data_IF_150325332868
#
_entry.id   IF_150325332868
#
_cell.length_a   1.000
_cell.length_b   1.000
_cell.length_c   1.000
_cell.angle_alpha   90.00
_cell.angle_beta   90.00
_cell.angle_gamma   90.00
#
_symmetry.space_group_name_H-M   'P 1'
#
loop_
_entity.id
_entity.type
_entity.pdbx_description
1 polymer ?
#
# COMPACT_ATOMS: atom_id res chain seq x y z
N UNK A 1 -0.16 -10.62 3.60
CA UNK A 1 1.31 -10.82 3.87
C UNK A 1 1.56 -9.65 3.33
N UNK A 2 2.29 -8.66 3.97
CA UNK A 2 3.04 -7.16 3.42
C UNK A 2 4.56 -7.47 3.56
N UNK A 3 4.92 -6.33 2.49
CA UNK A 3 6.44 -6.47 2.47
C UNK A 3 6.17 -5.69 3.59
N UNK A 4 7.46 -5.34 4.61
CA UNK A 4 8.00 -4.64 5.38
C UNK A 4 9.24 -3.97 5.27
N UNK A 5 9.54 -2.77 4.98
CA UNK A 5 10.09 -1.99 4.60
C UNK A 5 10.79 -1.01 5.74
N UNK A 6 11.47 -1.06 6.49
CA UNK A 6 12.02 -0.73 7.79
C UNK A 6 11.06 -1.10 8.86
N UNK A 7 10.07 -0.16 9.32
CA UNK A 7 8.90 -0.65 10.27
C UNK A 7 7.31 0.10 9.55
N UNK A 8 7.69 -0.63 8.24
CA UNK A 8 5.98 -0.09 7.81
C UNK A 8 6.13 -1.26 6.88
N UNK A 9 4.20 -1.40 6.80
CA UNK A 9 3.65 -2.34 5.64
C UNK A 9 3.47 -1.64 4.23
N UNK A 10 4.20 -2.04 3.49
CA UNK A 10 3.94 -1.32 1.36
C UNK A 10 3.00 -1.90 1.02
N UNK A 11 2.07 -1.10 0.32
CA UNK A 11 1.20 -1.30 -0.60
C UNK A 11 1.59 -0.93 -1.73
N UNK A 12 1.32 -1.52 -2.83
CA UNK A 12 2.24 -0.84 -4.43
C UNK A 12 0.96 -0.76 -4.88
N UNK A 13 0.40 0.51 -5.68
CA UNK A 13 -0.37 0.26 -6.81
C UNK A 13 0.69 0.46 -7.89
N UNK A 14 -0.41 -0.42 -9.16
CA UNK A 14 0.29 -0.34 -10.51
C UNK A 14 -0.56 0.43 -11.62
N UNK A 15 -1.84 1.12 -10.98
CA UNK A 15 -2.29 1.64 -11.66
C UNK A 15 -3.21 1.47 -13.13
N UNK A 16 -3.99 0.43 -12.70
CA UNK A 16 -4.49 -0.51 -13.83
C UNK A 16 -3.64 -1.08 -14.75
N UNK A 17 -2.03 -1.47 -14.35
CA UNK A 17 -0.96 -1.59 -15.52
C UNK A 17 -0.77 -1.16 -16.33
N UNK A 18 -0.43 0.19 -15.91
CA UNK A 18 0.16 0.86 -16.99
C UNK A 18 1.36 1.64 -16.39
N UNK A 19 1.71 0.60 -15.53
CA UNK A 19 3.10 0.50 -14.57
C UNK A 19 3.21 -0.68 -14.63
N UNK A 20 4.74 -1.19 -15.22
CA UNK A 20 5.38 -2.29 -15.19
C UNK A 20 6.24 -2.29 -14.06
N UNK A 21 6.08 -2.97 -12.84
CA UNK A 21 6.26 -2.88 -11.92
C UNK A 21 6.81 -4.38 -11.20
N UNK A 22 8.14 -4.66 -11.00
CA UNK A 22 8.82 -6.16 -10.65
C UNK A 22 8.79 -5.66 -8.85
N UNK A 23 7.48 -6.88 -9.01
CA UNK A 23 7.94 -7.18 -7.20
C UNK A 23 8.68 -7.81 -6.44
N UNK A 24 9.83 -8.43 -7.49
CA UNK A 24 11.08 -9.67 -6.93
C UNK A 24 11.96 -7.74 -6.92
N UNK A 25 11.94 -7.26 -7.96
CA UNK A 25 13.06 -6.04 -8.04
C UNK A 25 12.60 -5.47 -7.06
N UNK A 26 11.72 -4.75 -6.92
CA UNK A 26 10.92 -3.97 -5.57
C UNK A 26 11.76 -4.27 -4.00
N UNK A 27 11.24 -5.58 -3.91
CA UNK A 27 11.39 -6.52 -2.44
C UNK A 27 13.07 -6.32 -2.44
N UNK A 28 13.64 -6.71 -3.38
CA UNK A 28 15.46 -6.64 -3.44
C UNK A 28 15.88 -5.31 -3.28
N UNK A 29 15.60 -4.08 -3.80
CA UNK A 29 15.79 -3.05 -3.79
C UNK A 29 15.65 -2.39 -2.46
N UNK A 30 14.43 -2.75 -2.31
CA UNK A 30 14.27 -2.01 -0.90
C UNK A 30 15.01 -3.16 0.70
N UNK A 31 15.31 -4.27 0.49
CA UNK A 31 15.57 -4.67 1.54
C UNK A 31 14.35 -5.05 2.74
N UNK A 32 13.37 -5.40 2.15
CA UNK A 32 12.23 -5.13 2.57
C UNK A 32 12.33 -6.74 3.26
N UNK A 33 11.02 -7.41 4.25
CA UNK A 33 11.00 -8.96 5.11
C UNK A 33 9.49 -8.99 4.36
N UNK A 34 9.59 -10.04 4.31
CA UNK A 34 7.77 -10.71 3.20
C UNK A 34 7.75 -10.48 2.35
N UNK A 35 6.59 -10.58 1.26
CA UNK A 35 5.96 -10.77 0.21
C UNK A 35 5.53 -9.41 0.00
N UNK A 36 5.98 -9.15 -1.32
CA UNK A 36 5.35 -8.26 -2.21
C UNK A 36 4.15 -8.30 -2.70
N UNK A 37 2.39 -8.08 -2.34
CA UNK A 37 1.60 -7.86 -3.38
C UNK A 37 1.48 -6.29 -4.36
N UNK A 38 1.18 -6.59 -5.48
CA UNK A 38 0.79 -5.11 -6.18
C UNK A 38 -0.36 -5.46 -6.77
N UNK A 39 -0.89 -4.38 -6.21
CA UNK A 39 -2.43 -4.38 -6.91
C UNK A 39 -2.75 -3.19 -8.34
N UNK A 40 -3.48 -3.87 -8.92
CA UNK A 40 -4.17 -3.07 -10.10
C UNK A 40 -4.98 -1.52 -10.09
N UNK A 41 -5.60 -1.75 -8.81
CA UNK A 41 -6.87 -1.30 -8.52
C UNK A 41 -7.56 -0.71 -7.25
N UNK A 42 -5.91 -0.05 -6.29
CA UNK A 42 -5.92 0.06 -4.93
C UNK A 42 -7.01 0.85 -4.79
N UNK A 43 -6.93 1.93 -5.11
CA UNK A 43 -7.77 3.37 -4.86
C UNK A 43 -9.24 3.10 -5.66
N UNK A 44 -9.65 2.25 -6.10
CA UNK A 44 -10.88 1.66 -6.81
C UNK A 44 -11.28 0.64 -6.68
N UNK A 45 -11.43 -1.04 -7.27
CA UNK A 45 -12.25 -1.79 -6.83
C UNK A 45 -11.63 -2.67 -5.76
N UNK A 46 -9.92 -2.40 -5.49
CA UNK A 46 -9.62 -2.79 -4.23
C UNK A 46 -9.79 -1.93 -3.13
N UNK A 47 -9.65 -0.86 -2.85
CA UNK A 47 -9.79 -0.19 -1.74
C UNK A 47 -10.36 -0.96 -0.27
N UNK A 48 -11.19 -1.85 -0.46
CA UNK A 48 -11.60 -2.46 0.85
C UNK A 48 -10.05 -2.89 1.11
N UNK A 49 -9.33 -3.46 0.39
CA UNK A 49 -7.89 -4.16 0.44
C UNK A 49 -6.94 -3.11 1.62
N UNK A 50 -6.90 -2.00 1.36
CA UNK A 50 -6.24 -0.98 2.11
C UNK A 50 -7.10 -0.41 3.19
N UNK A 51 -8.13 -0.57 3.02
CA UNK A 51 -9.38 -0.34 4.70
C UNK A 51 -8.96 -1.42 5.37
N UNK A 52 -9.21 -2.68 5.30
CA UNK A 52 -8.55 -3.69 6.23
C UNK A 52 -7.12 -3.65 6.36
N UNK A 53 -6.29 -3.08 5.64
CA UNK A 53 -4.98 -2.59 5.89
C UNK A 53 -4.80 -1.96 7.61
N UNK A 54 -5.41 -0.92 7.32
CA UNK A 54 -5.36 0.04 8.50
C UNK A 54 -5.27 -0.62 9.69
N UNK A 55 -6.12 -1.52 10.01
CA UNK A 55 -6.57 -2.51 11.10
C UNK A 55 -5.20 -2.84 11.47
N UNK A 56 -3.95 -2.99 11.20
CA UNK A 56 -2.61 -3.84 11.70
C UNK A 56 -2.27 -2.74 12.32
N UNK A 57 -0.90 -3.41 13.17
CA UNK A 57 -0.12 -3.06 14.31
C UNK A 57 1.12 -2.15 14.02
N UNK A 58 1.35 -1.57 12.63
CA UNK A 58 2.97 -0.98 12.14
C UNK A 58 2.20 -0.27 10.70
N UNK A 59 2.67 1.19 11.18
CA UNK A 59 2.50 2.25 10.44
C UNK A 59 2.41 1.30 8.94
N UNK A 60 1.45 2.13 7.83
CA UNK A 60 1.16 1.66 6.32
C UNK A 60 1.51 2.77 5.33
N UNK A 61 2.06 2.10 4.55
CA UNK A 61 2.79 2.51 3.25
C UNK A 61 2.17 3.22 2.14
N UNK A 62 1.65 3.83 1.36
CA UNK A 62 0.52 3.77 0.11
C UNK A 62 1.63 4.00 -0.81
N UNK A 63 1.88 3.13 -1.50
CA UNK A 63 2.32 4.07 -3.04
C UNK A 63 1.45 3.86 -4.32
N UNK A 64 0.82 4.99 -4.09
CA UNK A 64 -0.34 5.11 -5.65
C UNK A 64 -0.18 6.31 -5.97
N UNK A 65 0.26 7.33 -5.01
CA UNK A 65 0.40 8.69 -4.92
C UNK A 65 -1.02 9.70 -5.76
N UNK A 66 -0.92 9.48 -6.87
CA UNK A 66 -2.22 9.87 -7.50
C UNK A 66 -3.92 9.80 -6.74
N UNK A 67 -3.97 9.00 -6.22
CA UNK A 67 -5.09 9.32 -5.31
C UNK A 67 -4.64 9.59 -4.14
N UNK A 68 -4.03 9.93 -3.09
CA UNK A 68 -3.02 10.47 -1.97
C UNK A 68 -4.47 10.99 -1.24
N UNK A 69 -5.21 11.86 -1.35
CA UNK A 69 -6.50 12.94 -0.79
C UNK A 69 -7.20 11.54 -0.49
N UNK A 70 -7.47 11.10 -1.37
CA UNK A 70 -8.51 9.49 -1.20
C UNK A 70 -8.13 8.52 -0.10
N UNK A 71 -6.93 8.35 0.22
CA UNK A 71 -6.81 7.45 1.37
C UNK A 71 -6.59 7.89 2.48
N UNK A 72 -6.36 9.22 2.49
CA UNK A 72 -6.40 9.86 3.66
C UNK A 72 -7.99 10.32 3.90
N UNK A 73 -8.71 10.60 3.54
CA UNK A 73 -9.86 10.31 3.76
C UNK A 73 -10.60 9.01 4.12
N UNK A 74 -10.21 8.00 3.38
CA UNK A 74 -10.99 6.75 4.06
C UNK A 74 -9.87 5.99 5.49
N UNK A 75 -8.57 6.67 5.49
CA UNK A 75 -7.99 6.43 6.72
C UNK A 75 -8.42 7.18 7.94
N UNK A 76 -8.95 8.33 7.54
CA UNK A 76 -9.97 9.37 8.71
C UNK A 76 -11.21 8.63 9.32
N UNK A 77 -11.54 8.18 8.10
CA UNK A 77 -12.97 7.43 8.24
C UNK A 77 -12.74 6.12 9.25
N UNK A 78 -11.96 5.72 9.01
CA UNK A 78 -11.42 4.34 10.09
C UNK A 78 -10.60 4.57 11.24
N UNK A 79 -10.76 6.54 11.33
CA UNK A 79 -10.02 6.64 12.64
C UNK A 79 -8.11 6.66 12.68
N UNK A 80 -7.93 6.23 11.66
CA UNK A 80 -6.44 6.72 11.01
C UNK A 80 -5.94 7.79 10.73
N UNK A 81 -5.01 8.00 10.67
CA UNK A 81 -4.46 9.37 10.01
C UNK A 81 -3.12 9.86 10.01
N UNK A 82 -2.23 10.80 9.59
CA UNK A 82 -0.99 11.09 8.83
C UNK A 82 -0.40 11.39 10.61
N UNK A 83 -0.10 10.61 11.43
CA UNK A 83 0.25 10.97 12.60
C UNK A 83 1.91 11.06 12.79
#
# INVERSE_FOLDING_TARGET
MFLKVKNRRLMVCDCEKTMALDAGGLKACLGGEGELTVYSSLCRTQIESFAGALDGDAPLMVACTQEAPLFREVAEEKGGGDK
#
